data_IF_378162411056
#
_entry.id   IF_378162411056
#
_cell.length_a   1.000
_cell.length_b   1.000
_cell.length_c   1.000
_cell.angle_alpha   90.00
_cell.angle_beta   90.00
_cell.angle_gamma   90.00
#
_symmetry.space_group_name_H-M   'P 1'
#
loop_
_entity.id
_entity.type
_entity.pdbx_description
1 polymer ?
#
# COMPACT_ATOMS: atom_id res chain seq x y z
N UNK A 1 17.86 6.55 -2.26
CA UNK A 1 17.13 6.94 -1.20
C UNK A 1 15.59 6.82 -1.60
N UNK A 2 15.69 4.99 -1.26
CA UNK A 2 13.71 4.63 -1.64
C UNK A 2 13.35 5.02 -0.76
N UNK A 3 12.18 5.84 -0.98
CA UNK A 3 11.11 5.81 -0.22
C UNK A 3 9.54 5.51 -0.78
N UNK A 4 8.74 4.91 0.39
CA UNK A 4 7.19 4.00 0.48
C UNK A 4 6.45 5.26 -0.57
N UNK A 5 5.70 4.48 -1.66
CA UNK A 5 4.91 5.08 -2.23
C UNK A 5 3.69 5.64 -1.12
N UNK A 6 2.58 6.86 -1.75
CA UNK A 6 2.20 7.36 -1.08
C UNK A 6 0.45 6.21 -0.98
N UNK A 7 0.56 5.76 -1.79
CA UNK A 7 -0.43 4.11 -2.58
C UNK A 7 -0.62 3.82 -1.28
N UNK A 8 0.65 3.18 -1.17
CA UNK A 8 0.74 1.60 0.00
C UNK A 8 0.58 2.30 1.22
N UNK A 9 0.84 3.19 1.53
CA UNK A 9 0.92 4.10 3.05
C UNK A 9 -0.65 4.06 3.19
N UNK A 10 -1.28 5.23 2.15
CA UNK A 10 -3.05 4.98 2.00
C UNK A 10 -3.34 3.91 2.45
N UNK A 11 -2.97 2.46 1.84
CA UNK A 11 -3.93 1.24 2.12
C UNK A 11 -3.24 0.69 3.88
N UNK A 12 -2.05 0.64 3.88
CA UNK A 12 -1.73 0.24 5.01
C UNK A 12 -2.32 1.27 6.48
N UNK A 13 -2.38 2.53 6.33
CA UNK A 13 -2.67 3.46 7.25
C UNK A 13 -4.43 2.88 7.54
N UNK A 14 -4.86 2.99 6.46
CA UNK A 14 -6.37 2.59 6.72
C UNK A 14 -7.20 0.95 7.45
N UNK A 15 -5.94 0.47 7.05
CA UNK A 15 -6.39 -0.83 7.56
C UNK A 15 -5.55 -1.52 8.68
N UNK A 16 -4.68 0.11 9.61
CA UNK A 16 -4.27 -0.24 10.69
C UNK A 16 -3.08 -0.95 11.13
N UNK A 17 -2.15 -2.01 9.68
CA UNK A 17 -1.67 -2.70 8.79
C UNK A 17 -0.39 -2.52 9.88
N UNK A 18 0.00 -3.85 10.37
CA UNK A 18 1.16 -3.86 11.64
C UNK A 18 2.69 -4.38 10.90
N UNK A 19 2.37 -4.34 9.71
CA UNK A 19 3.49 -4.83 8.28
C UNK A 19 4.47 -3.43 8.05
N UNK A 20 3.43 -2.15 8.43
CA UNK A 20 4.12 -0.76 8.12
C UNK A 20 4.81 -0.84 9.14
N UNK A 21 5.34 -1.18 10.62
CA UNK A 21 6.87 -1.07 11.17
C UNK A 21 7.94 -1.84 10.71
N UNK A 22 7.47 -3.18 9.79
CA UNK A 22 8.13 -3.95 9.46
C UNK A 22 9.12 -3.49 8.22
N UNK A 23 8.06 -2.67 7.22
CA UNK A 23 8.52 -2.40 5.90
C UNK A 23 8.70 -1.09 5.80
N UNK A 24 8.47 0.01 6.81
CA UNK A 24 9.04 1.14 6.37
C UNK A 24 8.83 2.28 7.91
N UNK A 25 10.12 3.41 7.76
CA UNK A 25 10.49 4.21 9.05
C UNK A 25 9.02 4.87 8.75
N UNK A 26 9.08 5.49 9.90
CA UNK A 26 7.68 6.78 10.27
C UNK A 26 8.40 7.88 9.26
N UNK A 27 7.61 8.57 9.17
CA UNK A 27 7.67 10.10 8.08
C UNK A 27 8.06 11.25 9.39
N UNK A 28 8.92 12.13 8.87
CA UNK A 28 9.31 13.30 9.57
C UNK A 28 8.40 14.51 9.37
N UNK A 29 7.33 14.29 8.66
CA UNK A 29 6.55 15.95 8.76
C UNK A 29 6.11 16.02 9.74
N UNK A 30 5.87 15.49 11.14
CA UNK A 30 5.46 15.76 11.92
C UNK A 30 6.30 16.57 12.97
N UNK A 31 7.36 16.64 12.62
CA UNK A 31 8.52 17.36 12.74
C UNK A 31 8.38 19.09 12.74
N UNK A 32 7.81 19.07 11.33
CA UNK A 32 7.60 20.65 10.78
C UNK A 32 6.31 21.12 11.67
N UNK A 33 7.03 22.67 11.50
CA UNK A 33 5.48 23.45 12.36
C UNK A 33 4.48 23.96 11.79
N UNK A 34 3.46 23.68 12.31
CA UNK A 34 1.91 23.67 11.02
C UNK A 34 1.55 22.79 10.15
N UNK A 35 2.03 21.27 10.33
CA UNK A 35 2.18 20.26 9.35
C UNK A 35 0.75 19.48 10.13
N UNK A 36 -0.22 19.54 9.18
CA UNK A 36 -1.02 17.76 8.96
C UNK A 36 -0.96 16.95 9.86
N UNK A 37 0.08 16.35 9.53
CA UNK A 37 0.78 14.78 10.23
C UNK A 37 1.42 14.83 11.32
N UNK A 38 0.73 15.75 12.62
CA UNK A 38 1.59 15.90 14.15
C UNK A 38 1.50 14.66 14.80
N UNK A 39 0.89 13.47 14.93
CA UNK A 39 1.10 12.42 15.26
C UNK A 39 2.39 11.64 15.58
N UNK A 40 3.03 11.54 16.38
CA UNK A 40 3.67 9.73 16.64
C UNK A 40 3.75 8.86 15.82
N UNK A 41 2.44 8.54 15.01
CA UNK A 41 2.50 7.51 14.32
C UNK A 41 2.47 7.91 12.80
N UNK A 42 2.62 8.67 12.23
CA UNK A 42 2.23 9.05 10.87
C UNK A 42 3.53 8.70 10.39
N UNK A 43 2.75 7.78 9.08
CA UNK A 43 3.58 7.11 8.45
C UNK A 43 2.59 7.39 6.85
N UNK A 44 3.71 8.12 6.06
CA UNK A 44 3.51 9.41 5.16
C UNK A 44 4.48 8.86 3.73
N UNK A 45 3.73 8.28 2.56
CA UNK A 45 4.50 7.57 1.96
C UNK A 45 4.45 9.21 0.71
N UNK A 46 5.78 9.15 -0.31
CA UNK A 46 6.16 9.85 -1.22
C UNK A 46 4.62 9.66 -2.34
N UNK A 47 3.96 10.99 -2.83
CA UNK A 47 3.28 10.43 -3.85
C UNK A 47 3.50 10.87 -5.15
N UNK A 48 3.10 9.72 -6.10
CA UNK A 48 3.73 10.05 -7.64
C UNK A 48 3.00 11.20 -8.37
N UNK A 49 4.25 11.89 -9.44
CA UNK A 49 3.63 12.93 -9.96
C UNK A 49 3.93 14.54 -9.15
N UNK A 50 4.57 14.44 -7.99
CA UNK A 50 5.47 15.65 -7.92
C UNK A 50 6.17 16.11 -8.89
N UNK A 51 6.44 16.95 -9.61
CA UNK A 51 7.24 18.67 -9.99
C UNK A 51 8.79 17.89 -9.88
N UNK A 52 9.41 17.55 -10.50
CA UNK A 52 11.14 17.99 -10.43
C UNK A 52 11.44 18.94 -9.44
N UNK A 53 11.43 19.57 -9.73
CA UNK A 53 11.67 21.21 -8.84
C UNK A 53 11.35 21.19 -7.31
N UNK A 54 10.37 20.38 -6.99
CA UNK A 54 10.03 20.22 -5.70
C UNK A 54 10.38 18.99 -4.96
N UNK A 55 10.54 18.03 -6.09
CA UNK A 55 10.38 16.46 -4.95
C UNK A 55 11.44 16.08 -3.31
N UNK A 56 12.34 17.30 -3.55
CA UNK A 56 13.18 17.62 -2.04
C UNK A 56 12.52 17.52 -1.16
N UNK A 57 11.67 18.28 -1.34
CA UNK A 57 10.85 18.84 -0.08
C UNK A 57 10.27 17.80 0.61
N UNK A 58 9.52 17.18 -0.49
CA UNK A 58 8.74 15.78 0.16
C UNK A 58 8.98 14.67 0.20
N UNK A 59 10.00 14.87 -0.28
CA UNK A 59 10.88 12.96 -0.23
C UNK A 59 11.67 13.24 0.65
N UNK A 60 12.47 14.67 1.79
CA UNK A 60 13.16 14.48 2.41
C UNK A 60 12.00 13.81 3.75
N UNK A 61 10.62 14.70 3.61
CA UNK A 61 9.92 13.74 4.85
C UNK A 61 9.10 12.60 5.22
N UNK A 62 9.00 12.19 3.77
CA UNK A 62 8.45 10.54 3.65
C UNK A 62 9.08 9.78 4.08
N UNK A 63 8.52 8.75 4.84
CA UNK A 63 8.68 7.35 5.05
C UNK A 63 9.88 6.42 4.25
N UNK A 64 10.22 6.36 5.09
CA UNK A 64 11.81 4.92 4.44
C UNK A 64 11.69 3.84 4.01
N UNK A 65 12.29 3.37 3.54
CA UNK A 65 11.85 1.68 3.26
C UNK A 65 13.00 1.36 3.87
N UNK A 66 12.77 0.22 5.14
CA UNK A 66 13.75 -0.50 6.36
C UNK A 66 14.56 -1.72 5.16
N UNK A 67 14.65 -1.92 4.33
CA UNK A 67 15.56 -2.89 3.73
C UNK A 67 17.22 -2.03 3.37
N UNK A 68 18.17 -2.90 3.68
CA UNK A 68 19.48 -3.10 4.07
C UNK A 68 20.43 -4.01 2.99
N UNK A 69 21.44 -3.23 2.60
CA UNK A 69 22.19 -4.32 1.84
C UNK A 69 22.48 -5.60 2.26
N UNK A 70 22.05 -6.28 3.32
CA UNK A 70 22.46 -7.47 4.33
C UNK A 70 21.50 -7.85 4.30
N UNK A 71 19.97 -7.73 4.10
CA UNK A 71 18.83 -8.53 3.65
C UNK A 71 18.48 -9.70 2.79
N UNK A 72 17.99 -10.37 2.70
CA UNK A 72 18.15 -11.65 1.81
C UNK A 72 16.62 -10.92 0.85
N UNK A 73 17.59 -12.08 -0.22
CA UNK A 73 16.66 -11.47 -1.41
C UNK A 73 15.76 -12.73 -1.22
N UNK A 74 14.49 -11.91 -1.25
CA UNK A 74 13.30 -12.84 -1.37
C UNK A 74 12.77 -13.43 -2.73
N UNK A 75 12.94 -14.53 -2.97
CA UNK A 75 12.39 -14.66 -4.82
C UNK A 75 11.42 -14.67 -4.64
N UNK A 76 10.41 -16.02 -3.59
CA UNK A 76 9.42 -16.10 -3.78
C UNK A 76 8.78 -16.13 -2.27
N UNK A 77 7.41 -16.19 -2.39
CA UNK A 77 6.74 -15.95 -0.90
C UNK A 77 5.57 -16.69 -0.76
N UNK A 78 5.64 -17.50 0.38
CA UNK A 78 4.51 -18.71 0.82
C UNK A 78 3.02 -17.47 0.54
N UNK A 79 2.86 -16.58 0.93
CA UNK A 79 1.74 -15.80 1.15
C UNK A 79 1.59 -15.17 -0.59
N UNK A 80 2.25 -15.06 -1.50
CA UNK A 80 2.17 -15.14 -2.80
C UNK A 80 1.15 -16.49 -3.27
N UNK A 81 1.83 -17.53 -3.07
CA UNK A 81 1.13 -18.99 -3.27
C UNK A 81 -0.44 -19.01 -2.61
N UNK A 82 -0.75 -18.79 -1.85
CA UNK A 82 -1.83 -18.37 -1.17
C UNK A 82 -2.79 -17.52 -1.84
N UNK A 83 -2.59 -16.35 -2.26
CA UNK A 83 -2.98 -15.44 -2.49
C UNK A 83 -3.25 -15.80 -4.38
N UNK A 84 -2.54 -16.52 -4.67
CA UNK A 84 -2.61 -17.32 -6.67
C UNK A 84 -3.86 -18.30 -6.25
N UNK A 85 -3.97 -19.52 -5.46
CA UNK A 85 -4.41 -20.16 -5.06
C UNK A 85 -5.91 -19.25 -4.76
N UNK A 86 -5.93 -18.06 -4.20
CA UNK A 86 -7.18 -17.87 -3.44
C UNK A 86 -7.84 -17.29 -5.53
N UNK A 87 -6.94 -16.82 -5.90
CA UNK A 87 -7.52 -16.12 -7.40
C UNK A 87 -7.80 -17.20 -8.23
N UNK A 88 -7.29 -18.33 -8.08
CA UNK A 88 -7.78 -19.63 -8.75
C UNK A 88 -9.20 -19.87 -8.47
N UNK A 89 -9.35 -20.61 -6.99
CA UNK A 89 -10.77 -20.58 -6.30
C UNK A 89 -11.56 -19.53 -6.72
N UNK A 90 -11.39 -18.23 -7.05
CA UNK A 90 -12.30 -17.14 -7.42
C UNK A 90 -13.13 -17.69 -8.61
N UNK A 91 -11.78 -17.88 -9.34
CA UNK A 91 -12.32 -18.31 -11.14
C UNK A 91 -12.68 -19.68 -11.43
N UNK A 92 -13.43 -20.57 -9.95
CA UNK A 92 -13.85 -21.83 -10.37
C UNK A 92 -12.33 -22.50 -10.56
N UNK A 93 -11.35 -22.80 -10.61
CA UNK A 93 -10.48 -23.98 -10.57
C UNK A 93 -10.25 -24.18 -9.10
N UNK A 94 -9.98 -25.77 -9.12
CA UNK A 94 -10.11 -26.91 -7.94
C UNK A 94 -8.80 -26.23 -7.16
N UNK A 95 -8.63 -25.38 -6.91
CA UNK A 95 -7.22 -25.37 -5.56
C UNK A 95 -7.16 -26.19 -4.28
N UNK A 96 -8.53 -27.08 -3.92
CA UNK A 96 -8.48 -28.19 -3.05
C UNK A 96 -9.33 -26.62 -1.61
N UNK A 97 -9.51 -25.25 -1.67
CA UNK A 97 -10.36 -24.97 -1.04
C UNK A 97 -11.32 -23.63 -1.33
N UNK A 98 -11.94 -22.75 -0.56
CA UNK A 98 -12.35 -21.57 -0.82
C UNK A 98 -11.46 -20.17 -1.12
N UNK A 99 -11.87 -19.32 -1.94
CA UNK A 99 -10.80 -17.85 -2.19
C UNK A 99 -10.63 -17.25 -1.19
N UNK A 100 -11.66 -17.42 -0.27
CA UNK A 100 -11.82 -16.50 1.13
C UNK A 100 -10.59 -17.18 2.40
N UNK A 101 -10.68 -18.84 2.43
CA UNK A 101 -9.83 -19.66 2.69
C UNK A 101 -8.47 -18.76 2.41
N UNK A 102 -7.42 -19.10 1.13
CA UNK A 102 -6.41 -18.80 0.59
C UNK A 102 -6.54 -17.58 0.81
N UNK A 103 -7.33 -16.51 0.41
CA UNK A 103 -7.21 -15.07 1.09
C UNK A 103 -6.71 -14.86 1.99
N UNK A 104 -7.06 -15.30 3.30
CA UNK A 104 -7.06 -15.31 5.27
C UNK A 104 -5.24 -16.00 5.12
N UNK A 105 -5.46 -16.95 4.58
CA UNK A 105 -3.94 -18.06 4.59
C UNK A 105 -3.24 -17.04 4.07
N UNK A 106 -3.18 -15.88 2.74
CA UNK A 106 -2.31 -15.51 2.53
C UNK A 106 -1.58 -14.45 3.15
N UNK A 107 -2.96 -13.84 4.32
CA UNK A 107 -2.51 -12.81 4.97
C UNK A 107 -1.73 -13.18 6.14
N UNK A 108 -2.53 -14.50 6.73
CA UNK A 108 -1.48 -14.86 7.93
C UNK A 108 -0.14 -15.62 7.51
N UNK A 109 0.03 -16.29 6.63
CA UNK A 109 1.87 -16.47 6.16
C UNK A 109 2.46 -15.08 6.01
N UNK A 110 1.51 -13.85 5.18
CA UNK A 110 2.71 -12.43 5.32
C UNK A 110 2.73 -11.72 6.54
N UNK A 111 1.96 -11.93 8.02
CA UNK A 111 2.49 -11.59 9.06
C UNK A 111 3.52 -12.57 9.51
N UNK A 112 3.58 -13.34 9.39
CA UNK A 112 4.40 -14.49 9.71
C UNK A 112 5.58 -14.37 9.17
N UNK A 113 5.97 -14.32 7.86
CA UNK A 113 7.38 -13.97 6.60
C UNK A 113 8.24 -12.50 7.48
N UNK A 114 7.11 -11.92 8.56
CA UNK A 114 7.48 -10.37 8.56
C UNK A 114 7.58 -10.23 10.26
N UNK A 115 7.49 -11.73 10.68
CA UNK A 115 7.85 -11.69 12.16
C UNK A 115 6.56 -10.85 13.00
N UNK A 116 5.70 -11.12 12.21
CA UNK A 116 4.51 -10.61 13.70
C UNK A 116 3.33 -11.70 13.48
N UNK A 117 3.48 -12.02 14.99
CA UNK A 117 2.87 -12.56 15.70
C UNK A 117 1.55 -13.15 16.48
N UNK A 118 1.13 -11.68 16.62
CA UNK A 118 -0.24 -10.90 16.71
C UNK A 118 -1.14 -10.24 15.84
N UNK A 119 -2.51 -10.04 16.40
CA UNK A 119 -3.06 -9.12 15.67
C UNK A 119 -4.04 -9.45 14.03
N UNK A 120 -3.75 -10.93 14.01
CA UNK A 120 -3.67 -11.25 12.43
C UNK A 120 -5.24 -10.94 12.18
N UNK A 121 -6.18 -11.60 13.41
CA UNK A 121 -7.73 -11.98 13.60
C UNK A 121 -8.08 -10.22 13.01
N UNK A 122 -7.95 -9.50 13.57
CA UNK A 122 -8.43 -8.03 13.97
C UNK A 122 -7.98 -7.54 12.85
N UNK A 123 -6.83 -7.70 12.44
CA UNK A 123 -6.31 -7.46 10.80
C UNK A 123 -8.05 -7.75 9.91
N UNK A 124 -7.86 -9.33 9.43
CA UNK A 124 -8.82 -10.10 8.76
C UNK A 124 -10.16 -9.30 9.27
N UNK A 125 -10.73 -8.64 10.19
CA UNK A 125 -12.02 -8.67 10.87
C UNK A 125 -11.99 -6.87 10.09
N UNK A 126 -11.07 -6.20 9.48
CA UNK A 126 -10.67 -4.66 9.49
C UNK A 126 -11.74 -4.11 8.04
N UNK A 127 -12.69 -3.24 8.64
CA UNK A 127 -13.44 -2.71 7.87
C UNK A 127 -13.17 -1.40 7.45
N UNK A 128 -11.81 -0.91 7.98
CA UNK A 128 -10.86 0.22 7.58
C UNK A 128 -11.15 0.62 6.05
N UNK A 129 -11.52 2.08 5.41
CA UNK A 129 -11.70 2.17 3.79
C UNK A 129 -10.37 3.11 4.14
N UNK A 130 -9.86 2.55 2.67
CA UNK A 130 -8.69 3.76 1.93
C UNK A 130 -9.41 5.24 1.87
N UNK A 131 -8.41 6.39 3.33
CA UNK A 131 -8.82 7.65 2.61
C UNK A 131 -7.73 8.07 1.90
N UNK A 132 -8.24 9.70 1.33
CA UNK A 132 -7.64 10.59 0.29
C UNK A 132 -6.35 10.41 0.89
N UNK A 133 -4.96 10.78 0.41
CA UNK A 133 -3.91 10.94 0.43
C UNK A 133 -4.09 12.48 0.72
N UNK A 134 -3.36 13.08 2.14
CA UNK A 134 -3.19 14.34 2.22
C UNK A 134 -1.49 15.00 2.32
N UNK A 135 -1.82 15.90 1.35
CA UNK A 135 -0.43 16.48 1.15
C UNK A 135 0.21 16.88 2.08
N UNK A 136 1.27 16.53 2.55
CA UNK A 136 1.81 16.79 4.17
C UNK A 136 2.74 18.06 3.94
N UNK A 137 2.75 18.83 3.25
CA UNK A 137 3.56 20.45 2.74
C UNK A 137 1.90 21.35 2.56
N UNK A 138 0.98 21.06 2.35
CA UNK A 138 -0.16 21.55 1.29
C UNK A 138 -0.23 22.89 2.49
N UNK A 139 -0.60 24.20 2.12
CA UNK A 139 -0.53 25.53 2.63
C UNK A 139 1.12 26.03 3.22
N UNK A 140 1.76 25.37 2.91
CA UNK A 140 3.18 25.78 3.88
C UNK A 140 3.37 26.86 2.82
N UNK A 141 4.52 27.78 3.37
CA UNK A 141 5.24 28.97 2.76
C UNK A 141 5.68 28.30 1.86
N UNK A 142 5.78 28.73 0.46
CA UNK A 142 6.48 28.95 -0.75
C UNK A 142 5.94 27.47 -1.43
N UNK A 143 5.49 27.11 -1.27
CA UNK A 143 4.65 25.53 -1.54
C UNK A 143 3.11 26.27 -2.37
N UNK A 144 2.64 26.26 -4.08
CA UNK A 144 2.16 26.10 -4.43
C UNK A 144 0.94 25.23 -5.18
N UNK A 145 1.45 23.74 -4.75
CA UNK A 145 0.76 22.94 -5.45
C UNK A 145 0.00 21.86 -4.15
N UNK A 146 -0.96 21.58 -4.37
CA UNK A 146 -1.47 20.65 -3.55
C UNK A 146 -1.87 19.03 -4.06
N UNK A 147 -1.30 18.47 -3.59
CA UNK A 147 -0.83 16.91 -4.07
C UNK A 147 -1.76 15.74 -3.35
N UNK A 148 -2.59 16.25 -2.63
CA UNK A 148 -4.08 15.43 -2.20
C UNK A 148 -4.58 14.67 -3.04
N UNK A 149 -5.36 13.77 -2.78
CA UNK A 149 -6.19 12.83 -4.14
C UNK A 149 -6.01 11.71 -3.57
N UNK A 150 -7.39 10.74 -4.22
CA UNK A 150 -8.17 9.60 -3.34
C UNK A 150 -7.93 8.81 -4.17
N UNK A 151 -7.90 7.43 -3.50
CA UNK A 151 -7.91 6.08 -4.26
C UNK A 151 -9.51 5.86 -4.48
N UNK A 152 -9.84 5.59 -5.59
CA UNK A 152 -11.23 5.08 -6.15
C UNK A 152 -11.44 4.04 -5.63
N UNK A 153 -11.37 3.27 -4.22
CA UNK A 153 -11.97 1.93 -4.31
C UNK A 153 -12.82 1.96 -2.57
N UNK A 154 -13.57 0.83 -2.21
CA UNK A 154 -14.33 0.49 -1.11
C UNK A 154 -13.97 -0.58 -0.72
N UNK A 155 -12.73 -1.44 -0.89
CA UNK A 155 -12.32 -2.87 -0.24
C UNK A 155 -11.97 -2.38 0.81
N UNK A 156 -12.13 -3.40 1.70
CA UNK A 156 -11.40 -3.61 3.03
C UNK A 156 -10.36 -4.72 2.99
N UNK A 157 -10.11 -4.98 4.34
CA UNK A 157 -9.52 -6.58 4.97
C UNK A 157 -10.32 -7.58 4.73
N UNK A 158 -11.66 -7.05 5.45
CA UNK A 158 -12.73 -8.17 5.60
C UNK A 158 -13.37 -8.58 4.40
N UNK A 159 -13.18 -10.32 4.17
CA UNK A 159 -14.12 -10.88 2.99
C UNK A 159 -15.60 -10.63 2.64
N UNK A 160 -15.51 -9.43 1.88
CA UNK A 160 -16.89 -8.99 1.21
C UNK A 160 -17.48 -10.68 0.32
N UNK A 161 -16.62 -10.68 -0.18
CA UNK A 161 -17.65 -11.86 -1.08
C UNK A 161 -18.22 -11.61 -1.83
N UNK A 162 -19.38 -13.00 -2.66
CA UNK A 162 -20.03 -12.13 -3.51
C UNK A 162 -20.19 -11.41 -5.12
N UNK A 163 -19.28 -11.14 -5.41
CA UNK A 163 -18.69 -9.77 -6.57
C UNK A 163 -17.42 -10.59 -6.55
N UNK A 164 -17.21 -10.87 -7.88
CA UNK A 164 -15.86 -11.67 -8.40
C UNK A 164 -15.10 -10.12 -8.74
N UNK A 165 -15.04 -9.06 -9.12
CA UNK A 165 -14.31 -7.75 -8.92
C UNK A 165 -13.97 -7.35 -8.18
N UNK A 166 -14.64 -7.44 -7.14
CA UNK A 166 -14.45 -6.82 -5.59
C UNK A 166 -13.69 -7.75 -4.85
N UNK A 167 -13.68 -8.82 -4.88
CA UNK A 167 -13.34 -10.05 -4.90
C UNK A 167 -11.64 -9.94 -5.21
N UNK A 168 -11.62 -10.17 -6.54
CA UNK A 168 -10.33 -10.31 -6.97
C UNK A 168 -9.85 -8.67 -6.79
N UNK A 169 -10.24 -7.44 -6.82
CA UNK A 169 -9.26 -5.88 -5.94
C UNK A 169 -8.93 -6.92 -4.33
N UNK A 170 -10.20 -7.31 -3.43
CA UNK A 170 -9.19 -7.96 -2.46
C UNK A 170 -8.06 -8.84 -2.46
N UNK A 171 -8.37 -9.50 -3.12
CA UNK A 171 -6.99 -10.69 -3.51
C UNK A 171 -5.57 -9.87 -3.86
N UNK A 172 -5.66 -8.99 -4.64
CA UNK A 172 -4.51 -8.41 -5.42
C UNK A 172 -4.56 -7.32 -4.38
N UNK A 173 -5.28 -6.69 -4.06
CA UNK A 173 -5.03 -5.21 -2.83
C UNK A 173 -3.62 -5.91 -1.47
N UNK A 174 -4.08 -7.76 -0.96
CA UNK A 174 -3.15 -7.66 -0.14
C UNK A 174 -1.91 -8.79 -1.04
N UNK A 175 -2.04 -9.06 -1.82
CA UNK A 175 -0.89 -9.70 -2.80
C UNK A 175 0.01 -8.44 -2.56
N UNK A 176 -0.27 -7.36 -3.30
CA UNK A 176 0.18 -6.49 -3.66
C UNK A 176 0.97 -5.82 -2.36
N UNK A 177 0.28 -5.93 -1.24
CA UNK A 177 1.30 -5.14 0.39
C UNK A 177 2.01 -6.30 0.40
N UNK A 178 1.44 -7.79 0.65
CA UNK A 178 2.76 -8.84 1.13
C UNK A 178 3.80 -8.92 0.19
N UNK A 179 3.56 -8.72 -1.42
CA UNK A 179 4.90 -8.51 -1.74
C UNK A 179 5.95 -7.64 -2.09
N UNK A 180 5.64 -6.53 -0.75
CA UNK A 180 6.80 -5.43 -0.29
C UNK A 180 7.86 -6.06 -0.58
N UNK A 181 9.26 -6.29 -0.78
CA UNK A 181 9.64 -4.74 -1.87
C UNK A 181 9.66 -5.16 -2.91
N UNK A 182 9.07 -6.20 -3.81
CA UNK A 182 8.83 -6.88 -4.99
C UNK A 182 8.41 -6.12 -5.85
N UNK A 183 8.52 -4.88 -6.47
CA UNK A 183 8.12 -3.88 -6.94
C UNK A 183 7.75 -4.77 -8.66
N UNK A 184 8.30 -5.02 -9.08
CA UNK A 184 8.27 -6.40 -10.30
C UNK A 184 7.26 -6.88 -10.41
N UNK A 185 6.71 -8.05 -9.24
CA UNK A 185 5.90 -8.36 -9.66
C UNK A 185 4.39 -7.65 -9.34
N UNK A 186 4.34 -6.41 -8.36
CA UNK A 186 3.10 -5.98 -8.28
C UNK A 186 3.07 -5.01 -9.02
N UNK A 187 4.00 -4.97 -10.28
CA UNK A 187 3.77 -3.77 -11.80
C UNK A 187 2.72 -5.02 -12.47
N UNK A 188 3.47 -5.88 -12.69
CA UNK A 188 3.31 -7.19 -13.30
C UNK A 188 1.34 -7.53 -12.88
N UNK A 189 1.08 -7.76 -11.68
CA UNK A 189 -0.08 -7.60 -11.52
C UNK A 189 -1.31 -6.68 -11.19
N UNK A 190 -0.30 -5.00 -11.51
CA UNK A 190 -1.34 -4.02 -11.79
C UNK A 190 -1.53 -3.77 -13.33
N UNK A 191 -0.50 -4.06 -13.96
CA UNK A 191 -1.18 -4.51 -15.60
C UNK A 191 -2.27 -5.85 -16.03
N UNK A 192 -2.09 -6.45 -15.25
CA UNK A 192 -3.00 -7.80 -15.47
C UNK A 192 -4.21 -7.64 -15.02
N UNK A 193 -4.10 -6.54 -14.09
CA UNK A 193 -5.92 -6.52 -13.05
C UNK A 193 -6.35 -5.29 -13.08
N UNK A 194 -5.82 -3.88 -13.15
CA UNK A 194 -5.92 -3.05 -12.86
C UNK A 194 -6.03 -2.77 -11.33
N UNK A 195 -5.73 -3.52 -10.40
CA UNK A 195 -5.50 -3.38 -8.89
C UNK A 195 -3.89 -3.79 -8.51
N UNK A 196 -3.73 -3.34 -7.40
CA UNK A 196 -4.87 -2.35 -6.40
C UNK A 196 -5.17 -0.74 -7.26
N UNK A 197 -5.89 -0.26 -6.91
CA UNK A 197 -6.38 1.28 -6.90
C UNK A 197 -5.32 2.06 -6.61
N UNK A 198 -5.02 3.24 -7.26
CA UNK A 198 -3.77 3.97 -7.11
C UNK A 198 -4.39 5.51 -7.07
N UNK A 199 -3.74 6.17 -6.62
CA UNK A 199 -3.77 7.78 -6.49
C UNK A 199 -3.91 8.53 -7.62
N UNK A 200 -4.51 8.72 -8.61
CA UNK A 200 -4.81 9.47 -10.28
C UNK A 200 -3.36 10.52 -9.69
N UNK A 201 -3.09 10.57 -11.13
CA UNK A 201 -1.91 11.44 -11.57
C UNK A 201 -2.20 12.49 -11.59
N UNK A 202 -2.10 13.62 -11.01
CA UNK A 202 -2.71 15.11 -11.57
C UNK A 202 -2.85 15.43 -12.73
N UNK A 203 -3.92 15.61 -13.29
CA UNK A 203 -3.85 15.99 -14.77
C UNK A 203 -3.23 17.49 -15.22
N UNK A 204 -3.25 18.50 -14.51
CA UNK A 204 -3.31 19.95 -14.24
C UNK A 204 -1.88 20.07 -14.35
N UNK A 205 -1.03 19.21 -13.60
CA UNK A 205 0.57 19.75 -13.52
C UNK A 205 1.07 19.27 -15.40
N UNK A 206 1.95 19.98 -15.74
CA UNK A 206 1.60 19.72 -17.49
C UNK A 206 3.03 19.18 -16.92
N UNK A 207 2.95 18.08 -17.34
CA UNK A 207 3.68 17.38 -17.82
C UNK A 207 4.83 17.55 -19.36
N UNK A 208 4.13 18.14 -20.18
CA UNK A 208 3.96 18.69 -21.61
C UNK A 208 5.58 19.14 -22.12
N UNK A 209 6.77 19.53 -21.38
CA UNK A 209 7.56 20.12 -21.52
C UNK A 209 8.88 19.14 -21.46
N UNK A 210 8.91 17.56 -22.13
CA UNK A 210 9.75 17.04 -22.13
C UNK A 210 10.12 16.24 -23.48
#
# INVERSE_FOLDING_TARGET
>A
DARISADLTCYMNAYSDPRREAYYDKSTFGTVSGNAYTGEESYVGLRRGILQGQYNSWSQGSSCMKVTTSDNIVVFRASEVAFLRAEGALRNWNMGGTAKDFYEEGIRLSFEENGITSGVENYLASTGKVEAYKDPLKGQSGQTYDYSGAINTNVTVAWAGGDFEKSLEQIITQKWIANFPNGMESWTEYRRTGYPKLIPIPSDLNYSNG
#
